data_IF_716033118651
#
_entry.id   IF_716033118651
#
_cell.length_a   1.000
_cell.length_b   1.000
_cell.length_c   1.000
_cell.angle_alpha   90.00
_cell.angle_beta   90.00
_cell.angle_gamma   90.00
#
_symmetry.space_group_name_H-M   'P 1'
#
loop_
_entity.id
_entity.type
_entity.pdbx_description
1 polymer ?
#
# COMPACT_ATOMS: atom_id res chain seq x y z
N UNK A 1 9.15 116.54 6.17
CA UNK A 1 9.12 115.06 6.62
C UNK A 1 10.04 114.30 5.42
N UNK A 2 11.41 113.70 5.99
CA UNK A 2 12.25 112.84 5.08
C UNK A 2 11.85 111.44 5.30
N UNK A 3 11.45 111.08 3.95
CA UNK A 3 11.04 109.54 4.19
C UNK A 3 12.49 108.69 4.22
N UNK A 4 12.69 107.90 4.82
CA UNK A 4 13.54 106.76 4.68
C UNK A 4 13.83 105.92 3.61
N UNK A 5 15.30 106.21 3.17
CA UNK A 5 15.19 105.62 2.00
C UNK A 5 14.83 103.88 1.98
N UNK A 6 15.07 102.99 3.28
CA UNK A 6 14.42 101.85 3.31
C UNK A 6 12.74 101.94 2.67
N UNK A 7 12.27 102.83 3.16
CA UNK A 7 10.99 102.69 2.59
C UNK A 7 10.34 102.55 1.19
N UNK A 8 11.57 103.48 0.57
CA UNK A 8 11.07 103.71 -1.37
C UNK A 8 11.72 102.34 -1.66
N UNK A 9 13.02 101.65 -1.11
CA UNK A 9 13.02 100.79 -1.38
C UNK A 9 12.52 99.11 -1.57
N UNK A 10 11.98 99.29 -0.40
CA UNK A 10 10.52 98.27 0.14
C UNK A 10 9.12 98.67 -0.75
N UNK A 11 9.02 99.68 -1.12
CA UNK A 11 7.57 100.17 -1.72
C UNK A 11 7.93 99.87 -3.14
N UNK A 12 9.67 99.72 -4.27
CA UNK A 12 10.02 99.62 -5.28
C UNK A 12 10.20 98.01 -5.43
N UNK A 13 10.23 97.24 -4.19
CA UNK A 13 10.58 95.89 -4.50
C UNK A 13 9.33 95.47 -4.50
N UNK A 14 8.45 95.58 -3.60
CA UNK A 14 7.09 95.70 -3.70
C UNK A 14 6.05 95.69 -4.68
N UNK A 15 6.37 96.66 -5.70
CA UNK A 15 5.97 97.19 -6.78
C UNK A 15 6.39 96.37 -7.89
N UNK A 16 7.89 96.38 -7.98
CA UNK A 16 8.52 95.09 -9.26
C UNK A 16 8.12 93.72 -8.48
N UNK A 17 7.37 93.54 -7.51
CA UNK A 17 6.94 91.79 -7.40
C UNK A 17 5.54 91.73 -8.15
N UNK A 18 4.67 93.11 -7.49
CA UNK A 18 3.49 93.01 -7.83
C UNK A 18 3.50 93.16 -9.66
N UNK A 19 4.58 93.75 -10.14
CA UNK A 19 4.32 93.98 -11.43
C UNK A 19 4.52 92.55 -11.89
N UNK A 20 5.76 91.92 -11.85
CA UNK A 20 5.78 90.73 -12.29
C UNK A 20 4.99 89.83 -12.37
N UNK A 21 4.09 89.45 -11.07
CA UNK A 21 3.05 89.03 -10.95
C UNK A 21 1.83 89.61 -11.71
N UNK A 22 1.74 90.45 -11.69
CA UNK A 22 0.37 90.96 -12.85
C UNK A 22 0.92 90.96 -14.54
N UNK A 23 2.53 91.04 -14.43
CA UNK A 23 2.66 90.71 -16.18
C UNK A 23 2.75 89.00 -16.52
N UNK A 24 2.38 88.27 -16.26
CA UNK A 24 2.09 86.35 -15.62
C UNK A 24 2.31 86.17 -17.59
N UNK A 25 3.87 86.31 -17.79
CA UNK A 25 3.85 85.35 -19.02
C UNK A 25 5.32 85.53 -19.34
N UNK A 26 6.00 84.91 -18.24
CA UNK A 26 7.39 84.24 -18.63
C UNK A 26 7.76 83.38 -17.16
N UNK A 27 7.21 82.19 -17.36
CA UNK A 27 7.65 81.41 -16.95
C UNK A 27 8.92 80.63 -17.64
N UNK A 28 10.21 80.64 -17.36
CA UNK A 28 11.57 80.49 -17.88
C UNK A 28 11.54 79.06 -17.74
N UNK A 29 10.39 78.13 -17.87
CA UNK A 29 10.51 76.11 -17.51
C UNK A 29 9.65 75.53 -18.62
N UNK A 30 9.69 75.08 -19.59
CA UNK A 30 9.63 74.29 -20.49
C UNK A 30 8.43 74.05 -20.32
N UNK A 31 7.11 74.47 -21.37
CA UNK A 31 5.64 74.19 -22.13
C UNK A 31 6.08 74.16 -23.08
N UNK A 32 6.15 73.51 -23.78
CA UNK A 32 5.57 73.56 -25.17
C UNK A 32 4.40 72.61 -25.26
N UNK A 33 3.44 73.43 -26.15
CA UNK A 33 2.50 73.07 -26.61
C UNK A 33 2.19 73.58 -28.31
N UNK A 34 3.00 73.11 -28.95
CA UNK A 34 3.32 72.78 -30.41
C UNK A 34 2.88 71.28 -31.00
N UNK A 35 2.24 71.25 -32.35
CA UNK A 35 2.27 69.66 -33.27
C UNK A 35 3.58 69.44 -33.30
N UNK A 36 4.83 70.10 -32.70
CA UNK A 36 6.12 69.52 -32.63
C UNK A 36 6.85 69.42 -31.30
N UNK A 37 6.20 69.33 -30.07
CA UNK A 37 6.52 69.08 -28.76
C UNK A 37 6.88 68.00 -28.36
N UNK A 38 7.80 67.64 -28.25
CA UNK A 38 8.54 66.45 -27.32
C UNK A 38 7.41 65.44 -26.52
N UNK A 39 6.61 64.51 -26.46
CA UNK A 39 5.99 64.12 -25.44
C UNK A 39 5.79 64.41 -23.95
N UNK A 40 5.30 64.09 -23.44
CA UNK A 40 5.23 64.24 -21.77
C UNK A 40 6.07 63.18 -21.59
N UNK A 41 6.94 63.60 -20.39
CA UNK A 41 7.62 62.22 -19.63
C UNK A 41 6.36 61.49 -19.48
N UNK A 42 5.33 61.60 -19.16
CA UNK A 42 4.37 60.70 -18.58
C UNK A 42 3.48 60.23 -20.37
N UNK A 43 3.61 60.47 -21.68
CA UNK A 43 3.41 60.08 -22.96
C UNK A 43 4.48 59.37 -23.45
N UNK A 44 6.33 59.52 -22.82
CA UNK A 44 7.19 58.68 -23.36
C UNK A 44 7.49 57.72 -22.50
N UNK A 45 6.52 57.37 -21.16
CA UNK A 45 6.33 56.26 -20.10
C UNK A 45 5.23 55.98 -20.75
N UNK A 46 4.05 55.89 -21.22
CA UNK A 46 3.23 55.18 -21.74
C UNK A 46 3.23 54.71 -23.17
N UNK A 47 4.56 55.83 -24.33
CA UNK A 47 4.96 55.14 -25.24
C UNK A 47 6.56 54.18 -25.53
N UNK A 48 6.95 54.17 -24.06
CA UNK A 48 8.11 52.96 -23.24
C UNK A 48 7.17 51.92 -23.36
N UNK A 49 6.47 51.28 -24.91
CA UNK A 49 6.11 49.40 -25.03
C UNK A 49 6.68 49.04 -24.15
N UNK A 50 5.24 48.55 -23.32
CA UNK A 50 5.37 47.49 -22.52
C UNK A 50 6.28 46.05 -23.53
N UNK A 51 7.57 46.06 -23.27
CA UNK A 51 8.69 45.35 -23.60
C UNK A 51 8.00 43.81 -22.53
N UNK A 52 7.06 43.29 -22.97
CA UNK A 52 6.70 42.14 -22.56
C UNK A 52 7.09 41.20 -22.88
N UNK A 53 8.03 40.94 -21.71
CA UNK A 53 8.90 39.79 -21.26
C UNK A 53 8.98 38.13 -21.90
N UNK A 54 9.77 37.94 -22.94
CA UNK A 54 9.52 36.84 -23.86
C UNK A 54 9.80 35.80 -23.50
N UNK A 55 9.25 34.82 -23.47
CA UNK A 55 9.34 33.36 -22.85
C UNK A 55 9.43 32.05 -23.57
N UNK A 56 10.16 31.30 -23.57
CA UNK A 56 9.96 29.88 -23.93
C UNK A 56 8.70 28.62 -23.43
N UNK A 57 7.68 28.55 -24.00
CA UNK A 57 6.89 27.95 -23.71
C UNK A 57 6.58 26.20 -24.50
N UNK A 58 6.02 24.86 -23.57
CA UNK A 58 6.18 23.41 -24.20
C UNK A 58 4.37 23.42 -23.43
N UNK A 59 4.03 22.79 -24.80
CA UNK A 59 2.29 22.43 -24.54
C UNK A 59 2.65 21.20 -24.09
N UNK A 60 2.34 20.88 -22.42
CA UNK A 60 1.94 19.62 -21.80
C UNK A 60 0.85 18.81 -21.67
N UNK A 61 0.51 17.42 -22.26
CA UNK A 61 -0.68 16.76 -22.15
C UNK A 61 0.04 15.81 -20.52
N UNK A 62 -1.30 15.73 -19.99
CA UNK A 62 -1.32 14.63 -18.68
C UNK A 62 -1.51 13.24 -19.62
N UNK A 63 -0.88 12.36 -19.30
CA UNK A 63 -0.62 10.94 -19.73
C UNK A 63 -0.84 9.97 -18.22
N UNK A 64 -2.58 8.64 -18.51
CA UNK A 64 -2.18 8.13 -17.80
C UNK A 64 -0.69 7.32 -17.21
N UNK A 65 -0.07 7.15 -16.00
CA UNK A 65 0.59 6.80 -15.28
C UNK A 65 0.49 6.06 -13.85
N UNK A 66 0.43 4.54 -14.12
CA UNK A 66 0.91 3.90 -13.06
C UNK A 66 1.93 3.50 -12.01
N UNK A 67 1.84 4.49 -11.09
CA UNK A 67 3.20 4.20 -9.90
C UNK A 67 3.22 2.76 -8.98
N UNK A 68 4.62 2.53 -9.32
CA UNK A 68 5.04 1.33 -8.85
C UNK A 68 5.24 1.31 -7.35
N UNK A 69 4.76 0.49 -6.33
CA UNK A 69 4.65 0.77 -4.94
C UNK A 69 5.96 -0.54 -4.98
N UNK A 70 7.36 -0.68 -4.54
CA UNK A 70 7.97 -1.60 -4.26
C UNK A 70 7.93 -1.82 -2.76
N UNK A 71 7.85 -3.24 -2.32
CA UNK A 71 7.44 -3.39 -0.70
C UNK A 71 8.55 -3.99 -0.73
N UNK A 72 9.84 -4.38 0.30
CA UNK A 72 10.36 -5.81 0.90
C UNK A 72 9.86 -6.14 1.62
N UNK A 73 10.11 -8.01 1.68
CA UNK A 73 9.68 -8.18 2.56
C UNK A 73 10.27 -10.43 2.58
N UNK A 74 9.55 -11.05 2.84
CA UNK A 74 9.59 -12.26 2.92
C UNK A 74 8.25 -13.32 2.26
N UNK A 75 8.91 -14.48 1.92
CA UNK A 75 7.96 -15.64 1.64
C UNK A 75 7.21 -16.22 2.95
N UNK A 76 6.29 -16.49 3.10
CA UNK A 76 5.49 -17.56 4.08
C UNK A 76 4.45 -18.52 3.80
N UNK A 77 5.09 -19.37 3.94
CA UNK A 77 3.43 -20.94 3.62
C UNK A 77 2.31 -20.48 4.53
N UNK A 78 0.93 -20.64 3.78
CA UNK A 78 -0.32 -20.55 3.95
C UNK A 78 -0.47 -21.35 5.66
N UNK A 79 0.12 -22.16 5.96
CA UNK A 79 -0.04 -22.96 6.84
C UNK A 79 1.36 -23.56 7.28
N UNK A 80 1.58 -23.62 8.76
CA UNK A 80 2.80 -24.34 8.86
C UNK A 80 1.96 -24.93 10.10
N UNK A 81 2.15 -26.20 10.02
CA UNK A 81 1.37 -26.90 11.67
C UNK A 81 2.00 -28.25 12.33
N UNK A 82 2.38 -27.94 13.63
CA UNK A 82 2.67 -28.96 14.27
C UNK A 82 1.95 -30.06 14.40
N UNK A 83 1.87 -31.19 13.87
CA UNK A 83 1.40 -32.19 14.42
C UNK A 83 1.36 -33.08 15.61
N UNK A 84 0.48 -32.93 16.97
CA UNK A 84 1.24 -33.42 17.76
C UNK A 84 0.34 -34.91 18.04
N UNK A 85 1.08 -35.36 19.30
CA UNK A 85 0.48 -36.36 19.70
C UNK A 85 -0.97 -36.14 20.65
N UNK A 86 -1.96 -36.58 20.61
CA UNK A 86 -3.07 -36.60 21.56
C UNK A 86 -3.03 -37.65 22.65
N UNK A 87 -2.03 -38.95 22.68
CA UNK A 87 -2.17 -40.25 23.76
C UNK A 87 -0.30 -40.26 23.88
N UNK A 88 0.19 -40.63 24.76
CA UNK A 88 1.48 -41.04 25.17
C UNK A 88 1.86 -42.56 24.87
N UNK A 89 3.18 -42.68 23.83
CA UNK A 89 3.58 -44.17 23.56
C UNK A 89 4.24 -44.23 22.60
N UNK A 90 5.40 -45.43 22.19
CA UNK A 90 6.25 -45.34 21.46
C UNK A 90 6.13 -45.41 20.00
N UNK A 91 6.54 -44.59 19.10
CA UNK A 91 6.34 -44.66 17.74
C UNK A 91 6.89 -46.26 17.26
N UNK A 92 6.22 -46.89 16.05
CA UNK A 92 6.10 -47.95 16.07
C UNK A 92 6.42 -48.26 14.17
N UNK A 93 5.91 -47.36 13.83
CA UNK A 93 5.69 -46.72 12.39
C UNK A 93 5.49 -45.81 11.56
N UNK A 94 6.29 -45.37 10.98
CA UNK A 94 6.52 -43.89 10.02
C UNK A 94 6.01 -43.80 8.71
N UNK A 95 4.37 -44.18 8.21
CA UNK A 95 4.38 -44.78 6.66
C UNK A 95 5.07 -43.28 5.73
N UNK A 96 4.61 -42.25 6.36
CA UNK A 96 5.04 -40.95 6.12
C UNK A 96 6.51 -40.71 5.60
N UNK A 97 7.36 -39.73 4.86
CA UNK A 97 8.62 -39.40 4.58
C UNK A 97 9.16 -37.93 4.85
N UNK A 98 9.82 -37.72 5.49
CA UNK A 98 10.10 -35.98 5.46
C UNK A 98 10.43 -35.51 3.98
N UNK A 99 10.24 -34.90 3.72
CA UNK A 99 10.17 -34.12 2.37
C UNK A 99 9.08 -34.42 1.29
N UNK A 100 8.31 -35.68 1.82
CA UNK A 100 6.90 -36.17 0.88
C UNK A 100 5.46 -35.53 1.23
N UNK A 101 4.64 -35.48 0.04
CA UNK A 101 3.64 -34.20 -0.32
C UNK A 101 2.29 -35.79 0.60
N UNK A 102 1.77 -35.17 1.75
CA UNK A 102 0.86 -35.80 2.25
C UNK A 102 -0.52 -34.81 2.16
N UNK A 103 -1.73 -35.45 2.09
CA UNK A 103 -3.09 -34.80 2.11
C UNK A 103 -3.67 -35.16 3.28
N UNK A 104 -4.82 -33.83 3.22
CA UNK A 104 -5.09 -34.40 4.71
C UNK A 104 -6.17 -35.44 5.26
N UNK A 105 -5.66 -35.67 6.05
CA UNK A 105 -6.18 -37.69 6.00
C UNK A 105 -5.03 -38.58 6.63
N UNK A 106 -3.93 -38.49 5.66
CA UNK A 106 -2.66 -39.16 5.51
C UNK A 106 -2.57 -39.54 6.99
N UNK A 107 -1.62 -40.72 7.02
CA UNK A 107 -1.22 -41.22 8.53
C UNK A 107 0.39 -41.17 8.57
N UNK A 108 1.04 -40.11 9.32
CA UNK A 108 2.12 -39.69 9.41
C UNK A 108 2.94 -40.64 10.60
N UNK A 109 2.09 -40.85 11.87
CA UNK A 109 2.64 -41.84 12.59
C UNK A 109 1.47 -42.70 13.78
N UNK A 110 1.85 -43.91 13.61
CA UNK A 110 1.41 -44.90 14.71
C UNK A 110 2.45 -45.21 16.19
N UNK A 111 1.64 -44.80 16.73
CA UNK A 111 1.93 -45.40 18.29
C UNK A 111 1.34 -46.63 18.20
N UNK A 112 2.04 -47.08 19.33
CA UNK A 112 2.26 -48.71 20.35
C UNK A 112 0.48 -48.30 20.30
N UNK A 113 -0.37 -49.58 19.95
CA UNK A 113 -1.44 -49.89 20.15
C UNK A 113 -1.82 -50.15 22.15
N UNK A 114 -0.68 -50.91 22.59
CA UNK A 114 -0.64 -51.39 23.92
C UNK A 114 -1.79 -52.28 24.11
N UNK A 115 -2.56 -51.69 24.79
CA UNK A 115 -3.91 -52.58 25.69
C UNK A 115 -5.02 -51.70 25.27
N UNK A 116 -5.03 -51.06 24.38
CA UNK A 116 -6.35 -50.32 23.97
C UNK A 116 -7.13 -51.07 22.82
N UNK A 117 -6.23 -51.90 22.03
CA UNK A 117 -7.14 -53.20 21.22
C UNK A 117 -7.60 -53.95 22.01
N UNK A 118 -7.13 -54.54 23.37
CA UNK A 118 -8.54 -55.65 23.99
C UNK A 118 -9.04 -54.61 24.76
N UNK A 119 -9.17 -53.34 25.16
CA UNK A 119 -10.04 -52.61 25.23
C UNK A 119 -10.92 -52.28 25.08
N UNK A 120 -11.23 -51.90 23.54
CA UNK A 120 -11.99 -51.79 22.79
C UNK A 120 -12.84 -53.11 22.71
N UNK A 121 -12.31 -54.43 22.68
CA UNK A 121 -13.03 -55.79 22.78
C UNK A 121 -13.60 -55.66 24.09
N UNK A 122 -13.12 -55.38 25.00
CA UNK A 122 -14.43 -55.84 26.23
C UNK A 122 -15.06 -54.52 26.30
N UNK A 123 -14.91 -53.41 25.85
CA UNK A 123 -15.81 -52.34 25.67
C UNK A 123 -17.02 -53.18 25.07
N UNK A 124 -16.85 -53.38 23.50
CA UNK A 124 -17.79 -54.12 22.76
C UNK A 124 -18.23 -55.46 23.72
N UNK A 125 -17.74 -56.20 24.12
CA UNK A 125 -18.40 -57.42 24.68
C UNK A 125 -19.64 -56.62 26.17
N UNK A 126 -19.32 -55.94 27.06
CA UNK A 126 -20.30 -55.18 28.45
C UNK A 126 -21.26 -54.39 27.25
N UNK A 127 -20.93 -53.87 26.22
CA UNK A 127 -22.14 -53.34 25.69
C UNK A 127 -22.99 -54.80 24.72
N UNK A 128 -22.81 -55.81 24.21
CA UNK A 128 -23.43 -56.64 23.82
C UNK A 128 -24.27 -57.25 24.82
N UNK A 129 -23.78 -57.26 26.36
CA UNK A 129 -24.10 -58.03 27.49
C UNK A 129 -25.36 -56.51 27.77
N UNK A 130 -25.18 -55.47 27.71
CA UNK A 130 -26.06 -54.63 27.94
C UNK A 130 -27.15 -54.67 27.06
N UNK A 131 -27.09 -54.79 26.13
CA UNK A 131 -28.24 -54.62 24.59
C UNK A 131 -28.86 -55.76 24.98
N UNK A 132 -28.21 -56.79 25.23
CA UNK A 132 -29.42 -58.31 25.62
C UNK A 132 -30.50 -57.98 27.32
N UNK A 133 -29.43 -57.40 28.29
CA UNK A 133 -30.02 -57.41 29.33
C UNK A 133 -31.53 -56.16 29.12
N UNK A 134 -31.54 -54.72 28.41
CA UNK A 134 -32.26 -53.66 27.97
C UNK A 134 -33.21 -54.31 27.47
N UNK A 135 -32.69 -55.42 25.89
CA UNK A 135 -33.76 -56.35 25.42
C UNK A 135 -34.87 -56.84 26.32
N UNK A 136 -34.04 -57.38 27.43
CA UNK A 136 -35.02 -58.65 27.78
C UNK A 136 -35.82 -58.22 29.20
N UNK A 137 -35.30 -56.55 29.58
CA UNK A 137 -36.02 -55.73 30.70
C UNK A 137 -37.91 -55.01 29.79
N UNK A 138 -37.01 -54.92 28.87
CA UNK A 138 -38.25 -54.32 27.84
C UNK A 138 -38.98 -54.79 27.38
N UNK A 139 -38.94 -56.44 27.12
CA UNK A 139 -39.91 -57.79 26.49
C UNK A 139 -40.54 -58.01 27.85
N UNK A 140 -40.13 -58.06 28.93
CA UNK A 140 -40.87 -58.34 30.19
C UNK A 140 -41.46 -57.53 30.67
N UNK A 141 -41.36 -56.28 30.47
CA UNK A 141 -41.95 -54.71 31.34
C UNK A 141 -43.61 -54.65 30.32
N UNK A 142 -42.96 -54.77 28.79
CA UNK A 142 -44.49 -54.74 28.18
C UNK A 142 -45.22 -55.78 28.36
N UNK A 143 -44.86 -57.02 29.09
CA UNK A 143 -45.95 -58.39 29.52
C UNK A 143 -46.34 -57.91 30.89
N UNK A 144 -46.06 -57.01 31.51
CA UNK A 144 -46.21 -57.14 32.64
C UNK A 144 -45.60 -57.05 34.03
N UNK A 145 -44.56 -58.49 33.44
CA UNK A 145 -43.43 -59.02 34.32
C UNK A 145 -42.51 -58.45 35.33
N UNK A 146 -42.08 -57.21 34.54
CA UNK A 146 -41.11 -56.47 35.31
C UNK A 146 -41.35 -54.47 35.19
N UNK A 147 -40.79 -53.69 36.55
CA UNK A 147 -41.53 -52.74 36.87
C UNK A 147 -40.70 -51.70 35.90
N UNK A 148 -41.00 -50.38 35.31
CA UNK A 148 -40.57 -49.64 34.18
C UNK A 148 -39.08 -49.34 35.00
N UNK A 149 -39.15 -49.04 36.60
CA UNK A 149 -37.75 -48.71 36.80
C UNK A 149 -36.74 -49.88 36.64
N UNK A 150 -36.76 -50.79 36.32
CA UNK A 150 -35.80 -51.62 35.78
C UNK A 150 -35.79 -51.83 34.38
N UNK A 151 -36.54 -51.29 33.41
CA UNK A 151 -36.38 -51.01 32.20
C UNK A 151 -35.68 -49.88 32.21
N UNK A 152 -35.79 -48.69 32.67
CA UNK A 152 -34.95 -47.18 33.04
C UNK A 152 -33.53 -47.84 33.42
N UNK A 153 -33.65 -48.91 34.55
CA UNK A 153 -32.26 -48.76 35.01
C UNK A 153 -31.17 -49.61 33.56
N UNK A 154 -32.23 -50.77 33.27
CA UNK A 154 -31.47 -51.06 31.91
C UNK A 154 -30.71 -50.69 30.47
N UNK A 155 -31.61 -49.39 30.57
CA UNK A 155 -31.39 -48.38 29.58
C UNK A 155 -30.35 -47.53 29.96
N UNK A 156 -29.91 -47.13 31.24
CA UNK A 156 -28.87 -46.23 31.61
C UNK A 156 -27.84 -47.16 31.71
N UNK A 157 -27.78 -48.07 32.13
CA UNK A 157 -26.68 -49.54 31.94
C UNK A 157 -26.07 -49.27 30.46
N UNK A 158 -27.22 -50.07 29.48
CA UNK A 158 -26.63 -49.77 27.92
C UNK A 158 -26.03 -48.40 27.57
N UNK A 159 -26.36 -47.15 28.06
CA UNK A 159 -26.00 -45.97 27.80
C UNK A 159 -24.51 -45.50 28.25
N UNK A 160 -24.78 -46.09 29.47
CA UNK A 160 -23.06 -46.14 29.87
C UNK A 160 -22.21 -47.07 29.27
N UNK A 161 -22.42 -48.02 28.73
CA UNK A 161 -21.64 -49.40 27.75
C UNK A 161 -21.58 -48.83 26.18
N UNK A 162 -22.38 -47.92 25.83
CA UNK A 162 -22.29 -46.90 24.22
C UNK A 162 -20.97 -46.47 24.67
N UNK A 163 -21.12 -45.65 25.81
CA UNK A 163 -20.16 -44.56 26.08
C UNK A 163 -18.74 -45.24 26.59
N UNK A 164 -18.55 -46.00 27.34
CA UNK A 164 -17.68 -46.75 27.25
C UNK A 164 -16.83 -47.22 25.73
N UNK A 165 -17.56 -48.20 25.29
CA UNK A 165 -17.13 -48.47 23.75
C UNK A 165 -16.33 -46.88 22.84
N UNK A 166 -17.52 -45.98 22.94
CA UNK A 166 -16.92 -44.79 22.41
C UNK A 166 -15.56 -44.51 22.87
N UNK A 167 -15.64 -44.41 24.49
CA UNK A 167 -14.26 -43.81 24.61
C UNK A 167 -13.17 -44.68 24.13
N UNK A 168 -13.07 -45.92 24.76
CA UNK A 168 -12.29 -47.23 24.12
C UNK A 168 -11.74 -46.88 22.57
N UNK A 169 -12.32 -46.65 21.74
CA UNK A 169 -12.31 -46.66 20.25
C UNK A 169 -11.70 -45.16 20.16
N UNK A 170 -12.50 -43.88 20.40
CA UNK A 170 -11.49 -42.93 20.20
C UNK A 170 -10.09 -42.71 21.35
N UNK A 171 -9.91 -43.47 22.14
CA UNK A 171 -8.55 -43.87 22.70
C UNK A 171 -7.54 -44.60 21.59
N UNK A 172 -7.82 -45.59 21.11
CA UNK A 172 -7.24 -46.15 20.33
C UNK A 172 -7.17 -45.85 18.89
N UNK A 173 -8.21 -44.75 18.40
CA UNK A 173 -7.86 -43.87 17.44
C UNK A 173 -6.85 -42.72 17.60
N UNK A 174 -6.61 -42.36 18.55
CA UNK A 174 -5.34 -41.44 19.12
C UNK A 174 -4.14 -42.15 18.73
N UNK A 175 -4.10 -43.37 18.44
CA UNK A 175 -2.56 -44.13 18.62
C UNK A 175 -2.13 -43.64 16.94
N UNK A 176 -3.10 -43.19 16.33
CA UNK A 176 -2.97 -42.77 14.63
C UNK A 176 -2.80 -41.64 14.49
N UNK A 177 -1.83 -41.04 14.43
CA UNK A 177 -1.34 -39.39 14.33
C UNK A 177 -1.44 -39.25 12.80
N UNK A 178 -2.55 -38.44 12.30
CA UNK A 178 -2.66 -37.97 10.93
C UNK A 178 -2.59 -36.83 10.32
N UNK A 179 -2.42 -36.16 9.55
CA UNK A 179 -1.94 -34.86 9.16
C UNK A 179 -3.38 -34.11 8.79
N UNK A 180 -3.74 -33.19 9.39
CA UNK A 180 -4.97 -32.13 9.45
C UNK A 180 -5.11 -31.18 8.04
N UNK A 181 -3.68 -31.05 7.59
CA UNK A 181 -3.59 -30.06 6.68
C UNK A 181 -2.74 -31.06 5.20
N UNK A 182 -3.15 -30.90 3.92
CA UNK A 182 -2.45 -30.88 3.10
C UNK A 182 -1.32 -30.20 2.80
N UNK A 183 0.35 -30.40 2.20
CA UNK A 183 1.10 -30.34 2.18
C UNK A 183 2.07 -31.04 2.29
N UNK A 184 3.78 -30.38 2.59
CA UNK A 184 5.10 -30.82 2.68
C UNK A 184 5.48 -31.44 4.08
N UNK A 185 6.38 -32.24 4.44
CA UNK A 185 6.16 -32.62 5.74
C UNK A 185 8.00 -32.10 5.76
N UNK A 186 7.90 -31.16 6.85
CA UNK A 186 9.36 -30.49 7.16
C UNK A 186 10.15 -31.39 8.19
N UNK A 187 11.66 -31.50 7.96
CA UNK A 187 12.37 -32.34 8.98
C UNK A 187 12.75 -31.46 10.07
N UNK A 188 12.69 -31.87 11.61
CA UNK A 188 12.97 -33.33 11.76
C UNK A 188 11.55 -33.96 11.98
N UNK A 189 10.98 -35.20 11.27
CA UNK A 189 9.92 -35.92 12.09
C UNK A 189 10.19 -37.07 13.07
N UNK A 190 9.46 -37.07 14.34
CA UNK A 190 9.64 -37.94 15.24
C UNK A 190 9.98 -39.54 14.52
N UNK A 191 11.43 -40.15 15.57
CA UNK A 191 11.89 -41.60 14.99
C UNK A 191 10.98 -42.19 15.72
N UNK A 192 11.28 -43.51 14.93
CA UNK A 192 10.52 -45.28 15.21
C UNK A 192 11.43 -45.35 16.30
N UNK A 193 10.70 -46.02 17.48
CA UNK A 193 11.03 -46.59 18.51
C UNK A 193 11.53 -45.28 19.68
N UNK A 194 11.18 -43.74 19.51
CA UNK A 194 11.09 -42.78 20.46
C UNK A 194 9.59 -42.88 21.22
N UNK A 195 9.62 -42.63 22.20
CA UNK A 195 8.70 -42.83 23.21
C UNK A 195 8.21 -41.48 22.98
N UNK A 196 6.84 -40.84 22.35
CA UNK A 196 6.05 -39.38 22.50
C UNK A 196 5.53 -39.45 23.35
N UNK A 197 5.31 -38.11 23.84
CA UNK A 197 4.13 -37.85 25.41
C UNK A 197 3.08 -36.79 24.42
N UNK A 198 1.77 -36.87 25.41
CA UNK A 198 0.97 -36.60 25.01
C UNK A 198 1.18 -34.52 25.07
N UNK A 199 0.99 -34.25 23.63
CA UNK A 199 1.42 -32.73 23.21
C UNK A 199 2.66 -32.80 22.40
N UNK A 200 3.30 -33.75 22.22
CA UNK A 200 4.70 -33.91 21.68
C UNK A 200 4.52 -33.84 20.21
N UNK A 201 5.37 -33.42 19.56
CA UNK A 201 5.16 -33.01 17.99
C UNK A 201 5.77 -34.34 16.92
N UNK A 202 4.94 -34.66 16.17
CA UNK A 202 5.32 -36.11 15.24
C UNK A 202 5.91 -35.72 14.40
N UNK A 203 5.12 -34.55 13.65
CA UNK A 203 5.60 -34.19 12.47
C UNK A 203 5.23 -32.66 11.96
N UNK A 204 5.72 -31.85 11.33
CA UNK A 204 5.48 -30.22 10.72
C UNK A 204 4.92 -30.57 8.87
N UNK A 205 3.70 -30.05 9.12
CA UNK A 205 3.36 -30.31 7.84
C UNK A 205 3.37 -28.79 7.44
N UNK A 206 4.09 -28.42 6.56
CA UNK A 206 3.95 -27.08 5.55
C UNK A 206 3.04 -26.98 4.40
N UNK A 207 1.83 -26.13 3.88
CA UNK A 207 1.14 -25.99 3.09
C UNK A 207 1.91 -24.58 2.71
N UNK A 208 2.66 -24.98 1.21
CA UNK A 208 3.27 -24.05 0.42
C UNK A 208 2.46 -23.48 -0.86
N UNK A 209 1.36 -23.75 -1.26
CA UNK A 209 0.65 -23.84 -2.41
C UNK A 209 -0.82 -23.15 -1.67
N UNK A 210 -1.24 -21.93 -1.70
CA UNK A 210 -0.84 -20.64 -2.51
C UNK A 210 0.46 -20.54 -1.54
N UNK A 211 1.48 -19.83 -1.93
CA UNK A 211 2.26 -19.15 -1.35
C UNK A 211 2.51 -17.79 -0.98
N UNK A 212 2.36 -17.30 0.47
CA UNK A 212 2.21 -15.78 0.54
C UNK A 212 3.18 -14.92 0.80
N UNK A 213 3.46 -13.82 -0.21
CA UNK A 213 4.58 -12.78 -0.03
C UNK A 213 3.84 -11.68 0.97
N UNK A 214 4.77 -11.39 2.03
CA UNK A 214 4.02 -10.61 2.95
C UNK A 214 5.70 -9.33 3.25
N UNK A 215 5.07 -8.28 3.64
CA UNK A 215 5.56 -7.04 3.32
C UNK A 215 5.20 -6.28 4.52
N UNK A 216 5.85 -5.02 4.39
CA UNK A 216 5.28 -3.72 5.14
C UNK A 216 5.06 -2.72 4.29
N UNK A 217 4.27 -1.97 4.62
CA UNK A 217 3.76 -0.66 3.81
C UNK A 217 3.74 0.89 4.65
N UNK A 218 4.58 1.86 4.62
CA UNK A 218 4.49 2.99 5.07
C UNK A 218 3.01 3.51 4.95
N UNK A 219 2.84 4.14 6.63
CA UNK A 219 1.19 4.74 6.46
C UNK A 219 1.21 5.44 5.31
N UNK A 220 2.23 6.21 5.04
CA UNK A 220 2.13 7.23 3.46
C UNK A 220 1.51 6.86 2.64
N UNK A 221 1.29 5.52 2.49
CA UNK A 221 1.39 5.02 1.09
C UNK A 221 0.38 3.70 1.09
N UNK A 222 -0.27 3.11 2.42
CA UNK A 222 -1.69 2.15 2.47
C UNK A 222 -2.89 2.49 2.04
N UNK A 223 -3.34 4.17 1.48
CA UNK A 223 -4.20 4.45 1.06
C UNK A 223 -3.97 4.21 -0.32
N UNK A 224 -3.45 4.34 -0.68
CA UNK A 224 -3.17 3.50 -2.14
C UNK A 224 -3.78 2.12 -2.86
N UNK A 225 -3.35 1.76 -1.89
CA UNK A 225 -3.49 -0.21 -1.64
C UNK A 225 -4.79 -0.54 -1.38
N UNK A 226 -5.13 -1.46 -2.37
CA UNK A 226 -6.75 -2.10 -1.95
C UNK A 226 -6.45 -3.65 -2.02
N UNK A 227 -7.66 -3.93 -1.47
CA UNK A 227 -7.67 -5.61 -1.39
C UNK A 227 -7.65 -6.05 -3.27
N UNK A 228 -7.70 -7.49 -3.60
CA UNK A 228 -7.39 -7.81 -4.63
C UNK A 228 -6.77 -7.03 -5.75
N UNK A 229 -5.72 -6.24 -5.11
CA UNK A 229 -4.56 -5.43 -6.41
C UNK A 229 -3.63 -6.71 -6.73
N UNK A 230 -3.53 -6.26 -8.00
CA UNK A 230 -2.51 -7.57 -8.52
C UNK A 230 -1.04 -7.05 -8.29
N UNK A 231 -0.30 -7.74 -8.03
CA UNK A 231 1.28 -7.96 -7.46
C UNK A 231 2.22 -8.72 -8.39
N UNK A 232 3.34 -8.61 -8.61
CA UNK A 232 4.72 -8.71 -8.81
C UNK A 232 5.67 -9.05 -8.12
N UNK A 233 5.63 -10.50 -7.55
CA UNK A 233 6.52 -10.85 -6.50
C UNK A 233 7.73 -11.41 -6.86
N UNK A 234 9.03 -10.72 -6.47
CA UNK A 234 10.14 -11.00 -7.29
C UNK A 234 11.11 -11.86 -6.04
N UNK A 235 11.48 -13.12 -6.23
CA UNK A 235 12.41 -14.00 -5.23
C UNK A 235 13.83 -13.08 -5.52
N UNK A 236 14.81 -13.20 -3.86
CA UNK A 236 15.90 -13.34 -4.34
C UNK A 236 16.60 -14.38 -5.31
N UNK A 237 15.65 -15.66 -5.24
CA UNK A 237 16.25 -17.12 -5.91
C UNK A 237 15.89 -16.42 -7.50
N UNK A 238 15.48 -15.46 -8.18
CA UNK A 238 15.61 -15.09 -9.10
C UNK A 238 13.83 -15.37 -9.69
N UNK A 239 13.53 -16.16 -9.72
CA UNK A 239 11.91 -16.72 -9.08
C UNK A 239 10.97 -15.27 -9.55
N UNK A 240 9.79 -14.83 -10.78
CA UNK A 240 8.60 -14.19 -10.64
C UNK A 240 7.49 -15.09 -10.05
N UNK A 241 6.74 -14.08 -9.44
CA UNK A 241 5.56 -14.91 -8.97
C UNK A 241 4.47 -13.83 -9.42
N UNK A 242 3.33 -13.95 -10.41
CA UNK A 242 2.03 -12.79 -9.50
C UNK A 242 1.11 -13.79 -8.55
N UNK A 243 0.66 -12.72 -8.24
CA UNK A 243 0.02 -12.74 -7.19
C UNK A 243 -1.10 -11.34 -7.05
N UNK A 244 -2.28 -11.37 -5.64
CA UNK A 244 -3.07 -10.64 -5.47
C UNK A 244 -2.90 -10.33 -3.89
N UNK A 245 -3.29 -8.86 -3.72
CA UNK A 245 -3.31 -8.33 -2.62
C UNK A 245 -4.45 -9.04 -1.97
N UNK A 246 -4.00 -10.17 -0.86
CA UNK A 246 -5.69 -10.89 0.18
C UNK A 246 -5.94 -10.17 1.62
N UNK A 247 -4.60 -9.58 2.12
CA UNK A 247 -5.06 -8.81 3.41
C UNK A 247 -3.84 -7.56 3.47
N UNK A 248 -4.70 -6.86 4.12
CA UNK A 248 -3.95 -5.56 4.72
C UNK A 248 -4.51 -5.82 5.94
N UNK A 249 -3.04 -5.26 6.73
CA UNK A 249 -3.80 -5.18 8.30
C UNK A 249 -4.39 -4.36 8.77
N UNK A 250 -5.51 -3.80 9.40
CA UNK A 250 -6.35 -3.05 10.03
C UNK A 250 -5.44 -1.76 11.11
N UNK A 251 -3.87 -2.82 11.23
CA UNK A 251 -3.79 -1.93 12.78
C UNK A 251 -1.98 -1.37 12.16
N UNK A 252 -1.44 -0.79 12.11
CA UNK A 252 -0.30 -0.67 12.29
C UNK A 252 0.81 -1.16 13.14
N UNK A 253 1.88 -1.37 12.63
CA UNK A 253 3.12 -1.95 13.87
C UNK A 253 3.38 -0.64 14.63
N UNK A 254 3.53 -0.50 15.65
CA UNK A 254 3.67 1.02 16.63
C UNK A 254 4.90 1.36 16.37
N UNK A 255 6.30 0.03 16.40
CA UNK A 255 7.47 0.79 16.52
C UNK A 255 7.93 1.62 15.02
N UNK A 256 7.44 0.77 14.12
CA UNK A 256 8.10 1.06 12.63
C UNK A 256 6.70 2.16 11.53
N UNK A 257 5.57 2.29 12.60
CA UNK A 257 4.62 2.84 11.92
C UNK A 257 4.27 2.24 10.51
N UNK A 258 4.31 0.68 10.38
CA UNK A 258 3.87 -0.10 9.02
C UNK A 258 2.78 -0.88 9.12
N UNK A 259 2.30 -1.33 8.14
CA UNK A 259 1.04 -1.70 7.38
C UNK A 259 1.51 -2.93 7.30
N UNK A 260 1.40 -4.43 7.88
CA UNK A 260 1.76 -5.71 7.21
C UNK A 260 0.81 -5.83 6.12
N UNK A 261 1.44 -6.13 4.83
CA UNK A 261 0.07 -6.92 3.60
C UNK A 261 1.09 -8.02 3.56
N UNK A 262 -0.53 -9.02 2.91
CA UNK A 262 -0.35 -10.01 2.41
C UNK A 262 -0.67 -10.17 0.89
N UNK A 263 0.34 -11.03 0.05
CA UNK A 263 -0.27 -10.86 -0.95
C UNK A 263 -0.10 -12.53 -1.42
N UNK A 264 -1.19 -13.14 -2.37
CA UNK A 264 -1.09 -14.35 -2.53
C UNK A 264 -0.83 -14.44 -3.84
N UNK A 265 -0.16 -15.70 -4.09
CA UNK A 265 0.46 -16.06 -5.20
C UNK A 265 0.13 -17.56 -5.70
N UNK A 266 -0.31 -18.44 -6.22
CA UNK A 266 -0.14 -20.07 -6.95
C UNK A 266 1.26 -20.10 -6.53
N UNK A 267 1.49 -21.19 -6.51
CA UNK A 267 3.07 -22.18 -5.84
C UNK A 267 2.90 -23.67 -6.81
N UNK A 268 2.12 -24.24 -7.50
CA UNK A 268 1.76 -25.60 -7.33
C UNK A 268 3.09 -26.54 -8.23
N UNK A 269 4.37 -25.58 -8.59
CA UNK A 269 5.60 -26.38 -8.91
C UNK A 269 6.12 -26.04 -7.64
N UNK A 270 5.99 -25.55 -6.56
CA UNK A 270 7.17 -25.30 -5.08
C UNK A 270 8.05 -24.78 -5.68
N UNK A 271 8.17 -23.59 -5.80
CA UNK A 271 9.71 -23.05 -7.04
C UNK A 271 9.80 -22.18 -5.36
N UNK A 272 8.72 -21.63 -5.05
CA UNK A 272 8.68 -20.55 -3.75
C UNK A 272 8.96 -21.46 -2.67
N UNK A 273 9.86 -21.23 -1.33
CA UNK A 273 10.14 -21.91 -0.05
C UNK A 273 9.77 -20.41 0.57
N UNK A 274 9.22 -21.20 1.96
CA UNK A 274 9.04 -20.34 3.06
C UNK A 274 10.90 -19.77 3.77
N UNK A 275 10.48 -18.12 3.61
CA UNK A 275 11.38 -17.83 4.64
C UNK A 275 12.48 -16.73 3.32
N UNK A 276 11.87 -17.00 1.94
CA UNK A 276 12.68 -16.32 0.66
C UNK A 276 12.62 -14.80 0.85
N UNK A 277 13.52 -14.04 0.87
CA UNK A 277 13.32 -12.97 0.53
C UNK A 277 12.93 -12.66 -0.61
N UNK A 278 11.67 -11.57 -0.51
CA UNK A 278 10.87 -11.24 -2.08
C UNK A 278 10.81 -9.69 -1.99
N UNK A 279 10.49 -9.21 -2.95
CA UNK A 279 10.12 -7.89 -3.43
C UNK A 279 9.13 -7.85 -4.44
N UNK A 280 7.51 -7.06 -3.95
CA UNK A 280 6.66 -7.07 -4.09
C UNK A 280 6.26 -5.67 -4.69
N UNK A 281 5.78 -5.73 -6.16
CA UNK A 281 5.49 -4.89 -7.18
C UNK A 281 4.09 -4.72 -6.88
N UNK A 282 3.82 -3.76 -6.40
CA UNK A 282 2.25 -2.94 -6.56
C UNK A 282 2.02 -2.24 -7.69
N UNK A 283 1.23 -2.24 -8.84
CA UNK A 283 1.03 -1.50 -9.85
C UNK A 283 -0.17 -0.63 -9.12
N UNK A 284 0.19 1.18 -8.58
CA UNK A 284 -0.85 2.12 -8.05
C UNK A 284 -2.22 2.21 -9.17
N UNK A 285 -3.31 2.06 -8.92
CA UNK A 285 -4.21 2.64 -9.92
C UNK A 285 -3.50 4.26 -10.78
N UNK A 286 -4.20 4.11 -12.08
CA UNK A 286 -3.41 5.13 -13.03
C UNK A 286 -3.56 6.58 -12.62
N UNK A 287 -2.99 7.57 -11.93
CA UNK A 287 -2.81 8.60 -12.36
C UNK A 287 -2.80 9.79 -13.37
N UNK A 288 -2.99 10.97 -13.76
CA UNK A 288 -2.98 11.81 -14.76
C UNK A 288 -1.58 12.37 -14.25
N UNK A 289 -0.38 12.78 -15.13
CA UNK A 289 0.86 12.60 -14.73
C UNK A 289 1.32 13.75 -16.06
N UNK A 290 2.30 14.79 -16.01
CA UNK A 290 2.90 15.26 -17.15
C UNK A 290 4.64 14.59 -16.83
N UNK A 291 5.07 14.32 -18.34
CA UNK A 291 6.37 13.77 -17.94
C UNK A 291 6.95 15.24 -18.35
N UNK A 292 8.14 15.73 -17.46
CA UNK A 292 8.63 16.78 -17.84
C UNK A 292 10.60 16.81 -17.70
N UNK A 293 10.99 17.97 -18.16
CA UNK A 293 12.87 18.31 -18.41
C UNK A 293 12.84 18.46 -16.46
N UNK A 294 13.77 18.01 -15.35
CA UNK A 294 13.83 18.83 -14.27
C UNK A 294 13.90 20.10 -14.14
N UNK A 295 14.90 20.24 -15.38
CA UNK A 295 15.02 21.89 -15.63
C UNK A 295 14.12 23.14 -15.75
N UNK A 296 12.57 22.77 -15.85
CA UNK A 296 11.86 23.55 -15.65
C UNK A 296 11.50 23.67 -14.27
N UNK A 297 11.89 23.07 -13.41
CA UNK A 297 11.27 23.01 -11.80
C UNK A 297 11.65 24.55 -11.33
N UNK A 298 10.69 25.59 -10.33
CA UNK A 298 11.10 26.69 -9.71
C UNK A 298 10.45 26.49 -8.43
N UNK A 299 11.10 27.45 -7.83
CA UNK A 299 10.60 27.56 -6.56
C UNK A 299 9.79 28.67 -6.54
N UNK A 300 8.64 29.36 -5.87
CA UNK A 300 8.12 30.02 -5.28
C UNK A 300 8.62 30.89 -4.30
N UNK A 301 8.23 31.73 -3.97
CA UNK A 301 8.69 33.00 -2.63
C UNK A 301 8.18 32.03 -1.30
N UNK A 302 7.73 31.23 -1.34
CA UNK A 302 7.43 30.15 0.43
C UNK A 302 8.17 29.28 0.44
N UNK A 303 9.05 28.92 -1.17
CA UNK A 303 9.86 27.62 -1.02
C UNK A 303 9.16 26.18 -1.75
N UNK A 304 8.05 26.64 -2.05
CA UNK A 304 7.31 25.03 -2.85
C UNK A 304 7.37 25.35 -3.91
N UNK A 305 7.95 24.17 -4.44
CA UNK A 305 8.43 23.61 -6.07
C UNK A 305 6.99 23.09 -6.30
N UNK A 306 7.39 23.94 -7.97
CA UNK A 306 6.27 24.40 -8.76
C UNK A 306 6.90 24.20 -10.30
N UNK A 307 6.07 24.59 -11.56
CA UNK A 307 6.49 25.26 -12.97
C UNK A 307 5.77 26.44 -12.85
N UNK A 308 6.20 27.17 -13.92
CA UNK A 308 5.29 28.42 -14.04
C UNK A 308 4.85 28.06 -15.33
N UNK A 309 3.53 28.34 -15.46
CA UNK A 309 2.39 28.40 -16.69
C UNK A 309 2.16 29.40 -17.23
N UNK A 310 1.90 29.46 -18.29
CA UNK A 310 1.12 30.87 -19.60
C UNK A 310 -0.09 30.63 -19.32
N UNK A 311 -1.69 31.58 -18.64
CA UNK A 311 -2.67 31.65 -18.48
C UNK A 311 -3.55 31.60 -20.54
N UNK A 312 -4.76 31.80 -20.94
CA UNK A 312 -5.18 32.01 -22.10
C UNK A 312 -5.41 33.52 -22.18
N UNK A 313 -4.54 34.08 -21.05
CA UNK A 313 -4.87 35.55 -21.27
C UNK A 313 -3.17 36.39 -21.20
N UNK A 314 -2.30 34.69 -21.60
CA UNK A 314 -0.81 35.32 -21.63
C UNK A 314 -0.18 36.11 -20.41
N UNK A 315 -0.53 35.33 -19.26
CA UNK A 315 -0.35 36.12 -17.41
C UNK A 315 0.13 34.52 -17.41
N UNK A 316 1.47 35.34 -16.43
CA UNK A 316 2.28 33.89 -15.98
C UNK A 316 1.34 33.25 -14.54
N UNK A 317 1.58 32.48 -14.22
CA UNK A 317 1.01 31.26 -13.27
C UNK A 317 1.70 30.18 -12.65
N UNK A 318 1.44 30.32 -11.16
CA UNK A 318 2.50 29.51 -10.55
C UNK A 318 1.32 28.30 -10.60
N UNK A 319 1.76 26.79 -10.53
CA UNK A 319 0.88 25.30 -10.53
C UNK A 319 2.17 24.71 -9.48
N UNK A 320 2.19 24.71 -7.82
CA UNK A 320 2.25 23.46 -7.11
C UNK A 320 2.39 22.04 -7.64
N UNK A 321 3.57 22.00 -7.76
CA UNK A 321 3.89 20.06 -8.26
C UNK A 321 4.17 19.23 -7.20
N UNK A 322 3.20 17.88 -7.78
CA UNK A 322 3.79 16.53 -6.91
C UNK A 322 4.88 16.00 -7.63
N UNK A 323 5.91 15.69 -7.34
CA UNK A 323 6.98 14.40 -8.23
C UNK A 323 6.46 13.45 -7.93
N UNK A 324 6.50 12.58 -8.93
CA UNK A 324 5.77 11.14 -9.20
C UNK A 324 6.74 10.24 -9.32
N UNK A 325 7.98 10.24 -9.61
CA UNK A 325 9.34 10.26 -10.02
C UNK A 325 10.28 10.41 -11.13
N UNK A 326 11.15 9.73 -11.21
CA UNK A 326 12.28 10.16 -12.23
C UNK A 326 12.67 8.86 -13.30
N UNK A 327 12.81 9.32 -14.50
CA UNK A 327 12.96 8.10 -15.44
C UNK A 327 14.32 8.63 -16.33
N UNK A 328 14.99 7.90 -17.19
CA UNK A 328 16.34 8.20 -17.34
C UNK A 328 16.03 9.63 -18.65
N UNK A 329 15.10 9.65 -19.16
CA UNK A 329 14.72 11.09 -19.99
C UNK A 329 13.95 11.88 -19.32
N UNK A 330 13.39 12.08 -18.05
CA UNK A 330 12.54 12.80 -17.57
C UNK A 330 12.02 12.58 -16.55
N UNK A 331 11.37 13.49 -15.75
CA UNK A 331 10.53 13.33 -14.37
C UNK A 331 9.19 13.40 -14.53
N UNK A 332 8.34 12.53 -14.06
CA UNK A 332 6.91 12.80 -14.32
C UNK A 332 6.59 13.70 -12.78
N UNK A 333 5.72 14.47 -12.93
CA UNK A 333 5.34 15.07 -11.88
C UNK A 333 3.61 15.13 -11.78
N UNK A 334 2.83 15.26 -10.60
CA UNK A 334 1.09 15.34 -10.72
C UNK A 334 0.64 16.96 -10.34
N UNK A 335 -0.46 16.96 -9.92
CA UNK A 335 -1.14 18.80 -9.42
C UNK A 335 -1.38 19.18 -10.66
N UNK A 336 -1.02 18.96 -11.68
CA UNK A 336 -1.45 20.08 -13.14
C UNK A 336 -2.61 19.93 -13.60
N UNK A 337 -3.08 20.64 -13.94
CA UNK A 337 -4.11 20.17 -14.93
C UNK A 337 -3.90 19.75 -16.29
N UNK A 338 -5.25 19.00 -17.00
CA UNK A 338 -4.95 18.19 -18.25
C UNK A 338 -3.79 18.48 -19.16
N UNK A 339 -4.05 19.72 -19.57
CA UNK A 339 -3.04 20.54 -20.35
C UNK A 339 -2.84 21.88 -19.93
N UNK A 340 -1.64 22.22 -19.84
CA UNK A 340 -0.78 23.32 -19.03
C UNK A 340 0.36 23.45 -20.16
N UNK A 341 0.37 25.35 -20.60
CA UNK A 341 1.51 25.60 -21.48
C UNK A 341 2.66 26.31 -19.98
N UNK A 342 3.68 25.12 -19.82
CA UNK A 342 4.46 25.30 -19.38
C UNK A 342 6.03 26.15 -19.72
N UNK A 343 6.44 27.22 -19.10
CA UNK A 343 7.73 27.99 -19.25
C UNK A 343 8.96 27.31 -19.27
N UNK A 344 9.40 26.69 -20.62
CA UNK A 344 10.64 25.83 -20.37
C UNK A 344 12.08 26.91 -20.37
N UNK A 345 11.91 28.22 -20.62
CA UNK A 345 12.99 28.94 -20.73
C UNK A 345 12.84 30.58 -20.44
N UNK A 346 13.38 31.54 -19.19
CA UNK A 346 12.84 32.47 -18.95
C UNK A 346 11.76 32.35 -17.63
N UNK A 347 11.65 31.42 -17.12
CA UNK A 347 10.90 31.21 -15.82
C UNK A 347 11.11 32.23 -14.50
N UNK A 348 12.84 32.04 -14.21
CA UNK A 348 13.16 32.61 -13.28
C UNK A 348 13.44 33.60 -13.49
N UNK A 349 13.23 34.37 -14.49
CA UNK A 349 12.86 36.43 -14.14
C UNK A 349 11.50 37.01 -14.73
N UNK A 350 10.39 36.11 -14.43
CA UNK A 350 9.00 36.33 -14.88
C UNK A 350 8.00 36.15 -13.36
N UNK A 351 7.47 37.16 -12.63
CA UNK A 351 6.77 36.89 -11.51
C UNK A 351 5.06 36.05 -11.83
N UNK A 352 4.52 35.89 -10.57
CA UNK A 352 3.28 35.35 -10.98
C UNK A 352 2.33 36.43 -11.10
N UNK A 353 1.02 36.20 -12.33
CA UNK A 353 0.62 37.41 -12.80
C UNK A 353 0.95 38.44 -13.65
N UNK A 354 2.28 38.20 -14.52
CA UNK A 354 3.30 38.63 -14.99
C UNK A 354 2.31 38.41 -16.60
N UNK A 355 2.71 39.42 -17.53
CA UNK A 355 2.02 39.66 -18.56
C UNK A 355 3.09 39.11 -19.26
N UNK A 356 3.48 37.90 -19.90
CA UNK A 356 4.70 37.57 -20.97
C UNK A 356 4.47 37.28 -22.26
N UNK A 357 5.17 36.91 -23.39
CA UNK A 357 4.62 36.86 -24.56
C UNK A 357 5.38 35.36 -25.06
N UNK A 358 4.10 34.33 -24.72
CA UNK A 358 4.60 33.20 -25.09
C UNK A 358 5.34 33.14 -26.40
N UNK A 359 6.28 32.11 -26.17
CA UNK A 359 7.05 31.50 -27.92
C UNK A 359 7.53 30.09 -27.89
N UNK A 360 6.47 29.50 -28.46
CA UNK A 360 6.06 28.16 -28.47
C UNK A 360 7.43 27.34 -28.70
N UNK A 361 8.40 26.51 -28.29
CA UNK A 361 9.43 25.80 -28.99
C UNK A 361 9.10 25.13 -29.97
N UNK A 362 9.61 25.73 -31.27
CA UNK A 362 9.85 24.77 -32.71
C UNK A 362 10.41 23.39 -32.76
N UNK A 363 9.31 22.52 -32.94
CA UNK A 363 9.76 21.66 -32.77
C UNK A 363 10.92 21.08 -33.78
N UNK A 364 12.10 20.77 -33.15
CA UNK A 364 13.86 20.52 -33.60
C UNK A 364 13.30 19.66 -34.82
N UNK A 365 13.20 19.81 -35.94
CA UNK A 365 13.39 18.61 -37.42
C UNK A 365 14.81 18.04 -37.15
N UNK A 366 14.74 16.73 -36.84
CA UNK A 366 15.25 15.21 -36.25
C UNK A 366 16.31 15.43 -38.02
N UNK A 367 17.85 16.47 -37.03
CA UNK A 367 18.73 16.05 -37.88
C UNK A 367 18.91 14.35 -38.19
N UNK A 368 19.14 13.88 -39.27
CA UNK A 368 19.19 12.80 -39.85
C UNK A 368 21.01 12.84 -39.67
N UNK A 369 21.70 12.13 -39.25
CA UNK A 369 22.99 12.22 -39.51
C UNK A 369 22.84 10.17 -39.63
#
# INVERSE_FOLDING_TARGET
MRVKFSYILAAGLAAGIGAWMYGGTTVIGGVGDGDDAAPSPAERVSQQTSDVFRVQVQRLVAQDRNAVLEVRGRTEAEAKVEVRSATSDNIVERPAREGAHVKAGDVLCILDKGTREASVLEAKATLAQAELDHSAATKLSTKGFTAQTSVAAAQAQLDAAKARLEEAERELQRTVIKAPIGGVIESPMADIGTRIETGGTCATVVNSDPMIAIGQVSELSINQISLDMPAEVRLVTGETLDGKVRYISPSADPDTRTFRIEVEMPNPDGKARDGVTAVTRLTLPAQKAHKITPAILTLNDVGQVGIRAVDENNKTVFHPVKVLGGEEDGMWIGGLPEEVVAITVGQEYVADGEVVEPVFETETAEVSQ
#
